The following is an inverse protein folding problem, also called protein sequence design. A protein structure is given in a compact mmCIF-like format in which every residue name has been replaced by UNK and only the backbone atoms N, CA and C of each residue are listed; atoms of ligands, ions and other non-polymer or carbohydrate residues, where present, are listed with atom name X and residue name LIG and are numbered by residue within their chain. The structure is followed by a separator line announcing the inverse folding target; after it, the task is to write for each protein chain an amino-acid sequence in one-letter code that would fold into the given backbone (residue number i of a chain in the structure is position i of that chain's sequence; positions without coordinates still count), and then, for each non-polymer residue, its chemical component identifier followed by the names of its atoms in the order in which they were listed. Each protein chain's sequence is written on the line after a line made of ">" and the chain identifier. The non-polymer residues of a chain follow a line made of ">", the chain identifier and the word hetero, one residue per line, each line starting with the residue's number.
data_IF_492120585811
#
_entry.id   IF_492120585811
#
_cell.length_a   1.000
_cell.length_b   1.000
_cell.length_c   1.000
_cell.angle_alpha   90.00
_cell.angle_beta   90.00
_cell.angle_gamma   90.00
#
_symmetry.space_group_name_H-M   'P 1'
#
loop_
_entity.id
_entity.type
_entity.pdbx_description
1 polymer ?
#
# COMPACT_ATOMS: atom_id res chain seq x y z
N UNK A 1 -26.82 5.89 52.37
CA UNK A 1 -26.04 5.00 51.72
C UNK A 1 -26.37 5.54 49.95
N UNK A 2 -25.41 6.29 49.77
CA UNK A 2 -25.21 6.81 48.42
C UNK A 2 -24.26 6.05 47.74
N UNK A 3 -24.39 5.18 46.74
CA UNK A 3 -23.39 4.72 46.00
C UNK A 3 -22.82 5.32 44.87
N UNK A 4 -21.47 5.77 44.89
CA UNK A 4 -21.03 6.86 43.55
C UNK A 4 -20.80 5.86 42.72
N UNK A 5 -21.54 5.23 41.78
CA UNK A 5 -20.77 4.16 40.54
C UNK A 5 -19.38 5.44 39.86
N UNK A 6 -18.64 5.71 40.08
CA UNK A 6 -17.67 5.96 39.32
C UNK A 6 -17.19 5.08 37.84
N UNK A 7 -18.45 5.33 36.91
CA UNK A 7 -17.91 5.08 35.38
C UNK A 7 -16.65 5.30 35.08
N UNK A 8 -15.69 4.49 35.09
CA UNK A 8 -14.33 5.19 34.58
C UNK A 8 -14.20 4.75 33.00
N UNK A 9 -15.00 6.06 32.11
CA UNK A 9 -14.60 6.63 30.66
C UNK A 9 -12.99 6.07 31.01
N UNK A 10 -12.25 5.26 30.72
CA UNK A 10 -11.62 5.14 29.66
C UNK A 10 -11.08 5.45 28.84
N UNK A 11 -11.19 7.31 28.54
CA UNK A 11 -10.83 8.05 27.44
C UNK A 11 -9.32 6.75 26.54
N UNK A 12 -9.80 6.37 25.58
CA UNK A 12 -9.23 5.81 24.39
C UNK A 12 -8.63 7.21 24.13
N UNK A 13 -7.34 7.42 24.48
CA UNK A 13 -6.02 8.42 23.55
C UNK A 13 -5.92 7.85 22.62
N UNK A 14 -6.62 8.59 21.51
CA UNK A 14 -6.62 8.28 19.92
C UNK A 14 -5.30 8.07 19.35
N UNK A 15 -4.03 8.76 20.13
CA UNK A 15 -2.97 8.75 19.33
C UNK A 15 -1.94 7.63 19.82
N UNK A 16 -1.82 7.07 20.94
CA UNK A 16 -1.28 5.81 21.57
C UNK A 16 -0.87 4.56 20.51
N UNK A 17 -1.79 4.35 19.31
CA UNK A 17 -1.58 3.33 18.84
C UNK A 17 -1.45 3.43 16.57
N UNK A 18 -0.69 4.49 16.96
CA UNK A 18 -1.11 5.16 15.24
C UNK A 18 0.06 4.08 14.96
N UNK A 19 0.05 3.37 13.77
CA UNK A 19 1.05 2.76 12.63
C UNK A 19 0.52 3.34 11.21
N UNK A 20 1.28 3.78 10.40
CA UNK A 20 1.20 4.35 8.97
C UNK A 20 2.35 4.18 7.86
N UNK A 21 1.98 4.26 6.79
CA UNK A 21 3.29 3.84 6.03
C UNK A 21 3.59 5.09 4.87
N UNK A 22 4.94 5.56 5.10
CA UNK A 22 5.97 6.60 3.86
C UNK A 22 6.13 5.41 2.81
N UNK A 23 6.30 5.96 1.85
CA UNK A 23 6.72 5.61 0.13
C UNK A 23 7.08 6.88 -0.86
N UNK A 24 8.28 6.35 -1.02
CA UNK A 24 8.41 7.45 -2.57
C UNK A 24 8.55 6.26 -3.39
N UNK A 25 8.49 6.70 -5.12
CA UNK A 25 8.45 5.99 -6.23
C UNK A 25 10.06 6.72 -7.23
N UNK A 26 10.78 6.53 -7.55
CA UNK A 26 12.34 7.00 -8.86
C UNK A 26 11.01 6.74 -9.52
N UNK A 27 10.94 8.00 -10.45
CA UNK A 27 10.42 8.14 -11.35
C UNK A 27 11.11 8.40 -12.81
N UNK A 28 10.99 7.92 -13.69
CA UNK A 28 11.98 8.08 -15.16
C UNK A 28 11.57 9.54 -15.28
N UNK A 29 13.06 10.30 -15.84
CA UNK A 29 13.23 11.38 -16.15
C UNK A 29 12.73 12.67 -14.75
N UNK A 30 12.23 12.29 -13.82
CA UNK A 30 12.33 12.80 -12.33
C UNK A 30 13.17 12.24 -11.17
N UNK A 31 13.34 11.32 -11.57
CA UNK A 31 14.60 11.00 -10.16
C UNK A 31 13.36 10.36 -8.92
N UNK A 32 13.85 10.23 -7.77
CA UNK A 32 13.04 10.66 -6.03
C UNK A 32 12.04 11.40 -6.57
N UNK A 33 10.93 11.10 -6.11
CA UNK A 33 9.54 11.84 -5.90
C UNK A 33 9.73 12.40 -4.16
N UNK A 34 9.00 13.17 -3.29
CA UNK A 34 8.41 13.22 -1.95
C UNK A 34 8.08 12.03 -1.51
N UNK A 35 8.21 12.13 -0.51
CA UNK A 35 7.89 10.78 0.63
C UNK A 35 6.28 11.23 0.27
N UNK A 36 5.21 10.37 0.61
CA UNK A 36 3.69 10.56 0.59
C UNK A 36 3.57 9.20 1.65
N UNK A 37 2.13 9.72 2.22
CA UNK A 37 1.58 8.63 3.14
C UNK A 37 0.34 7.76 3.26
N UNK A 38 0.05 6.68 3.28
CA UNK A 38 -1.22 6.35 3.74
C UNK A 38 -1.96 6.61 2.71
N UNK A 39 -2.56 6.16 1.69
CA UNK A 39 -3.17 6.05 0.80
C UNK A 39 -3.13 6.82 -0.72
N UNK A 40 -2.09 7.78 -0.42
CA UNK A 40 -1.24 8.87 -1.25
C UNK A 40 -1.03 8.49 -2.45
N UNK A 41 -1.30 9.05 -3.64
CA UNK A 41 -0.55 8.39 -4.66
C UNK A 41 1.61 9.20 -4.72
N UNK A 42 1.83 8.00 -5.18
CA UNK A 42 3.36 8.49 -5.58
C UNK A 42 3.41 7.80 -6.86
N UNK A 43 4.13 8.65 -8.02
CA UNK A 43 4.65 8.42 -9.04
C UNK A 43 3.98 9.32 -10.07
N UNK A 44 3.18 9.11 -10.93
CA UNK A 44 3.05 10.05 -11.65
C UNK A 44 1.66 9.12 -13.17
N UNK A 45 0.45 9.84 -13.03
CA UNK A 45 -0.54 9.02 -14.23
C UNK A 45 -0.65 10.70 -15.41
N UNK A 46 -1.10 10.09 -16.37
CA UNK A 46 -1.21 10.53 -17.59
C UNK A 46 -0.17 11.19 -18.41
N UNK A 47 1.58 10.63 -18.07
CA UNK A 47 2.73 11.05 -18.46
C UNK A 47 3.32 10.44 -18.89
N UNK A 48 2.80 8.87 -18.86
CA UNK A 48 3.48 8.10 -19.50
C UNK A 48 5.09 7.74 -19.14
N UNK A 49 5.38 7.66 -17.49
CA UNK A 49 6.74 7.93 -17.30
C UNK A 49 6.54 6.34 -16.25
N UNK A 50 7.47 5.72 -16.14
CA UNK A 50 7.87 4.74 -15.19
C UNK A 50 8.33 4.72 -14.01
N UNK A 51 7.84 4.30 -13.11
CA UNK A 51 8.61 3.90 -12.08
C UNK A 51 9.78 3.17 -12.45
N UNK A 52 10.99 3.13 -11.79
CA UNK A 52 12.18 2.77 -11.61
C UNK A 52 12.11 1.76 -10.43
N UNK A 53 12.09 2.45 -9.34
CA UNK A 53 12.67 1.76 -7.62
C UNK A 53 11.30 2.68 -6.82
N UNK A 54 10.91 1.62 -6.15
CA UNK A 54 10.00 2.72 -4.51
C UNK A 54 11.17 1.19 -3.24
N UNK A 55 10.72 2.93 -2.12
CA UNK A 55 11.02 3.02 -0.96
C UNK A 55 10.15 2.68 -0.19
N UNK A 56 9.59 2.22 1.03
CA UNK A 56 8.26 1.91 2.24
C UNK A 56 9.17 2.06 3.19
N UNK A 57 8.17 2.70 4.15
CA UNK A 57 8.90 2.76 5.85
C UNK A 57 7.38 3.04 6.41
N UNK A 58 7.68 2.07 7.59
CA UNK A 58 6.51 2.34 8.38
C UNK A 58 6.67 2.62 9.29
N UNK A 59 5.96 3.80 9.90
CA UNK A 59 5.68 4.70 11.08
C UNK A 59 4.90 3.80 11.85
N UNK A 60 5.54 2.86 13.16
CA UNK A 60 4.89 2.18 14.17
C UNK A 60 5.02 2.73 15.26
N UNK A 61 3.93 3.56 15.71
CA UNK A 61 4.03 3.55 17.18
C UNK A 61 3.33 2.68 18.37
N UNK A 62 3.10 1.61 17.91
CA UNK A 62 2.65 0.43 18.65
C UNK A 62 3.03 -0.71 18.90
N UNK A 63 2.95 -1.04 19.98
CA UNK A 63 3.30 -2.13 21.10
C UNK A 63 3.80 -3.41 20.05
N UNK A 64 3.64 -3.28 18.82
CA UNK A 64 3.48 -4.76 18.13
C UNK A 64 4.67 -4.47 17.56
N UNK A 65 5.76 -5.69 17.75
CA UNK A 65 6.86 -6.21 17.00
C UNK A 65 6.75 -6.34 15.39
N UNK A 66 7.44 -6.12 14.49
CA UNK A 66 7.58 -6.70 13.53
C UNK A 66 8.01 -5.41 12.31
N UNK A 67 7.19 -5.71 10.83
CA UNK A 67 8.46 -4.59 9.90
C UNK A 67 7.40 -4.64 8.61
N UNK A 68 7.85 -4.39 7.62
CA UNK A 68 7.08 -4.47 5.95
C UNK A 68 8.74 -5.21 5.53
N UNK A 69 8.19 -5.84 4.16
CA UNK A 69 9.03 -6.84 3.26
C UNK A 69 8.32 -6.27 2.24
N UNK A 70 8.66 -6.61 0.93
CA UNK A 70 8.44 -6.30 -0.43
C UNK A 70 8.99 -6.46 -1.38
N UNK A 71 9.09 -6.50 -2.74
CA UNK A 71 9.59 -6.71 -3.47
C UNK A 71 9.02 -6.60 -5.09
N UNK A 72 9.71 -6.36 -6.06
CA UNK A 72 9.07 -5.60 -7.44
C UNK A 72 10.37 -6.58 -8.29
N UNK A 73 8.96 -6.86 -8.73
CA UNK A 73 9.56 -7.59 -10.27
C UNK A 73 9.97 -6.23 -11.68
N UNK A 74 10.68 -6.66 -12.06
CA UNK A 74 11.37 -5.84 -13.21
C UNK A 74 11.89 -6.00 -14.80
N UNK A 75 11.40 -5.32 -15.38
CA UNK A 75 11.67 -5.67 -16.54
C UNK A 75 12.80 -6.72 -17.25
N UNK A 76 13.07 -7.55 -17.84
CA UNK A 76 14.12 -8.10 -18.11
C UNK A 76 15.08 -8.76 -17.11
N UNK A 77 14.18 -8.80 -15.75
CA UNK A 77 15.21 -9.12 -14.60
C UNK A 77 14.14 -10.50 -14.05
N UNK A 78 13.14 -9.99 -13.87
CA UNK A 78 12.16 -10.77 -13.30
C UNK A 78 11.82 -10.17 -11.60
N UNK A 79 11.23 -11.06 -10.64
CA UNK A 79 11.28 -10.77 -9.04
C UNK A 79 12.72 -10.35 -8.74
N UNK A 80 13.09 -8.94 -7.77
CA UNK A 80 14.17 -9.28 -7.15
C UNK A 80 13.53 -9.89 -5.78
N UNK A 81 14.85 -10.14 -4.72
CA UNK A 81 14.97 -10.40 -3.79
C UNK A 81 14.03 -10.02 -2.90
N UNK A 82 13.08 -10.08 -1.75
CA UNK A 82 12.55 -9.18 -0.88
C UNK A 82 13.52 -8.49 -0.32
N UNK A 83 12.95 -6.63 0.03
CA UNK A 83 14.10 -6.13 1.03
C UNK A 83 12.90 -6.01 2.01
N UNK A 84 13.56 -5.56 3.04
CA UNK A 84 12.57 -4.85 4.63
C UNK A 84 12.60 -3.59 4.51
N UNK A 85 11.82 -2.82 5.09
CA UNK A 85 11.34 -1.18 5.52
C UNK A 85 12.77 -0.53 5.51
N UNK A 86 12.73 0.40 4.48
CA UNK A 86 13.87 1.75 4.32
C UNK A 86 14.52 1.20 3.01
N UNK A 87 15.08 -0.18 2.82
CA UNK A 87 15.16 -0.44 1.99
C UNK A 87 14.62 -0.19 -0.03
N UNK A 88 15.73 -0.38 -0.92
CA UNK A 88 15.24 0.00 -2.07
C UNK A 88 14.76 -0.87 -3.17
N UNK A 89 14.19 -1.23 -3.51
CA UNK A 89 13.10 -2.33 -3.90
C UNK A 89 12.60 -1.87 -6.08
N UNK A 90 13.83 -2.28 -7.03
CA UNK A 90 13.88 -1.72 -8.05
C UNK A 90 15.02 -1.54 -8.48
N UNK A 91 15.30 -0.99 -9.28
CA UNK A 91 16.98 -0.24 -10.03
C UNK A 91 16.63 1.66 -10.33
N UNK A 92 17.56 2.06 -10.14
CA UNK A 92 18.21 3.07 -10.14
C UNK A 92 19.29 3.63 -11.21
N UNK A 93 19.13 4.16 -12.39
CA UNK A 93 19.69 4.71 -13.48
C UNK A 93 20.11 3.40 -14.19
N UNK A 94 19.17 2.51 -14.67
CA UNK A 94 19.21 1.92 -15.32
C UNK A 94 18.06 1.70 -16.35
N UNK A 95 17.34 2.55 -16.03
CA UNK A 95 16.25 2.61 -17.05
C UNK A 95 15.33 1.64 -17.50
N UNK A 96 14.91 0.92 -16.40
CA UNK A 96 14.41 -0.29 -16.40
C UNK A 96 12.66 -0.30 -15.29
N UNK A 97 12.04 -0.38 -15.93
CA UNK A 97 10.24 -0.32 -15.45
C UNK A 97 9.96 -1.46 -14.38
N UNK A 98 10.10 -1.06 -13.29
CA UNK A 98 8.88 -2.11 -12.18
C UNK A 98 7.54 -2.77 -13.13
N UNK A 99 7.07 -3.81 -13.16
CA UNK A 99 5.85 -4.20 -13.79
C UNK A 99 5.32 -4.86 -12.53
N UNK A 100 5.62 -4.97 -11.72
CA UNK A 100 4.58 -5.40 -10.61
C UNK A 100 5.22 -5.18 -8.77
N UNK A 101 4.40 -5.70 -7.99
CA UNK A 101 4.80 -5.11 -6.57
C UNK A 101 4.03 -6.37 -6.05
N UNK A 102 4.60 -6.96 -5.10
CA UNK A 102 4.63 -7.52 -3.67
C UNK A 102 4.95 -6.92 -2.36
N UNK A 103 3.99 -7.24 -1.60
CA UNK A 103 4.17 -6.79 -0.13
C UNK A 103 3.38 -7.08 0.95
N UNK A 104 4.34 -7.66 2.30
CA UNK A 104 3.56 -8.02 3.53
C UNK A 104 4.47 -7.37 4.81
N UNK A 105 3.10 -7.64 5.69
CA UNK A 105 3.95 -7.15 6.87
C UNK A 105 4.70 -8.48 7.56
N UNK A 106 5.57 -8.61 8.54
CA UNK A 106 5.84 -8.96 9.33
C UNK A 106 5.90 -9.10 10.60
N UNK A 107 6.34 -10.12 11.23
CA UNK A 107 5.87 -10.55 12.82
C UNK A 107 4.45 -9.90 13.53
N UNK A 108 4.23 -9.15 14.53
CA UNK A 108 3.26 -9.33 15.45
C UNK A 108 2.26 -8.49 14.26
N UNK A 109 2.74 -7.28 14.25
CA UNK A 109 2.29 -6.30 13.20
C UNK A 109 1.08 -7.20 12.03
N UNK A 110 1.92 -8.32 11.23
CA UNK A 110 1.01 -8.86 10.13
C UNK A 110 0.06 -9.68 11.29
N UNK A 111 -0.26 -10.04 12.32
CA UNK A 111 -1.26 -10.60 12.68
C UNK A 111 -2.45 -9.59 13.48
N UNK A 112 -2.19 -8.08 13.29
CA UNK A 112 -3.28 -7.13 13.41
C UNK A 112 -3.52 -6.38 12.49
N UNK A 113 -2.67 -6.09 11.63
CA UNK A 113 -3.03 -5.14 10.52
C UNK A 113 -2.93 -5.95 9.02
N UNK A 114 -3.50 -5.17 8.20
CA UNK A 114 -3.54 -5.62 6.76
C UNK A 114 -2.94 -4.92 5.69
N UNK A 115 -2.00 -4.69 4.89
CA UNK A 115 -1.27 -3.51 4.28
C UNK A 115 -2.03 -4.14 2.81
N UNK A 116 -2.64 -2.68 2.15
CA UNK A 116 -3.78 -2.65 0.80
C UNK A 116 -2.75 -1.91 0.42
N UNK A 117 -2.84 -2.65 -1.23
CA UNK A 117 -2.03 -1.19 -2.24
C UNK A 117 -2.13 -2.06 -3.54
N UNK A 118 -2.00 -1.06 -4.39
CA UNK A 118 -2.22 -0.63 -5.98
C UNK A 118 -1.69 0.08 -6.76
N UNK A 119 -1.33 -0.52 -7.86
CA UNK A 119 -0.42 0.11 -8.84
C UNK A 119 -1.42 1.06 -10.05
N UNK A 120 -1.16 1.59 -10.58
CA UNK A 120 -1.39 2.44 -12.17
C UNK A 120 -0.61 1.97 -12.68
N UNK A 121 -0.61 0.89 -14.05
CA UNK A 121 -0.50 0.66 -14.92
C UNK A 121 -0.53 1.03 -16.71
N UNK A 122 0.48 1.63 -17.27
CA UNK A 122 0.43 1.91 -18.42
C UNK A 122 -0.57 1.22 -19.27
N UNK A 123 -1.84 2.17 -20.27
CA UNK A 123 -3.04 1.58 -21.08
C UNK A 123 -3.80 1.21 -20.20
N UNK A 124 -3.57 0.45 -18.66
CA UNK A 124 -4.70 -0.48 -18.29
C UNK A 124 -5.83 1.11 -17.35
N UNK A 125 -4.45 1.56 -16.07
CA UNK A 125 -5.41 2.92 -15.28
C UNK A 125 -4.95 1.84 -13.75
N UNK A 126 -5.45 2.06 -12.64
CA UNK A 126 -5.68 1.43 -11.84
C UNK A 126 -5.82 0.28 -11.42
N UNK A 127 -5.13 -0.71 -10.97
CA UNK A 127 -5.66 -1.92 -10.45
C UNK A 127 -6.58 -2.30 -9.34
N UNK A 128 -7.03 -3.00 -9.25
CA UNK A 128 -8.02 -3.28 -8.27
C UNK A 128 -7.09 -3.40 -6.82
N UNK A 129 -7.58 -3.08 -5.79
CA UNK A 129 -6.90 -3.40 -4.48
C UNK A 129 -6.44 -4.50 -4.18
N UNK A 130 -5.32 -4.88 -3.60
CA UNK A 130 -4.78 -6.10 -3.24
C UNK A 130 -4.24 -5.79 -2.25
N UNK A 131 -3.84 -7.07 -1.76
CA UNK A 131 -2.95 -7.12 0.23
C UNK A 131 -2.19 -8.27 0.39
N UNK A 132 -1.48 -8.38 1.72
CA UNK A 132 -0.81 -9.49 2.24
C UNK A 132 0.04 -10.13 1.00
N UNK A 133 1.54 -9.55 0.14
CA UNK A 133 1.78 -10.57 -0.60
C UNK A 133 1.11 -10.59 -1.79
N UNK A 134 -0.29 -9.98 -2.46
CA UNK A 134 -0.50 -10.54 -3.80
C UNK A 134 -0.13 -9.67 -4.44
N UNK A 135 -0.22 -10.33 -5.73
CA UNK A 135 0.81 -8.75 -6.82
C UNK A 135 -0.15 -8.03 -7.60
N UNK A 136 0.28 -6.85 -6.90
CA UNK A 136 -0.38 -5.76 -8.07
C UNK A 136 0.52 -5.31 -9.31
N UNK A 137 0.07 -5.14 -10.72
CA UNK A 137 0.77 -5.32 -11.57
C UNK A 137 0.17 -6.50 -12.69
N UNK A 138 1.50 -6.12 -13.77
CA UNK A 138 1.67 -7.76 -14.87
C UNK A 138 2.77 -8.19 -14.63
N UNK A 139 3.05 -9.42 -15.35
CA UNK A 139 4.26 -10.06 -15.02
C UNK A 139 3.92 -10.60 -16.66
N UNK A 140 4.89 -10.54 -17.55
CA UNK A 140 5.27 -11.25 -18.31
C UNK A 140 4.55 -10.48 -19.81
N UNK A 141 3.96 -9.29 -19.43
CA UNK A 141 3.37 -8.71 -20.49
C UNK A 141 3.67 -7.33 -20.41
N UNK A 142 5.07 -6.95 -20.03
CA UNK A 142 5.75 -5.70 -20.63
C UNK A 142 4.73 -4.20 -19.97
N UNK A 143 3.53 -4.42 -19.32
CA UNK A 143 2.98 -3.24 -19.36
C UNK A 143 3.72 -2.17 -17.54
N UNK A 144 4.25 -1.25 -17.61
CA UNK A 144 5.00 -0.41 -16.88
C UNK A 144 4.05 -0.10 -15.52
N UNK A 145 4.63 0.22 -14.39
CA UNK A 145 3.87 0.43 -13.36
C UNK A 145 4.09 2.18 -13.40
N UNK A 146 3.12 3.16 -13.09
CA UNK A 146 3.48 4.44 -13.61
C UNK A 146 2.95 5.00 -12.35
N UNK A 147 2.32 4.48 -11.25
CA UNK A 147 2.43 5.33 -9.50
C UNK A 147 1.79 4.11 -9.00
N UNK A 148 1.74 3.83 -7.64
CA UNK A 148 0.87 3.06 -6.56
C UNK A 148 0.53 4.02 -5.03
N UNK A 149 -0.29 3.38 -4.77
CA UNK A 149 -0.92 3.71 -3.26
C UNK A 149 -0.60 2.51 -2.34
N UNK A 150 -0.06 2.83 -1.53
CA UNK A 150 -0.51 1.71 -0.05
C UNK A 150 -1.10 2.30 1.28
N UNK A 151 -2.02 1.46 1.87
CA UNK A 151 -2.53 1.66 2.73
C UNK A 151 -2.50 0.87 4.28
N UNK A 152 -2.65 1.17 5.13
CA UNK A 152 -2.69 0.09 6.47
C UNK A 152 -3.88 0.20 7.14
N UNK A 153 -4.72 -0.97 7.46
CA UNK A 153 -5.95 -1.12 8.06
C UNK A 153 -5.80 -2.53 9.04
N UNK A 154 -6.20 -1.87 10.13
CA UNK A 154 -6.55 -2.69 11.59
C UNK A 154 -7.33 -4.03 11.12
N UNK A 155 -7.20 -5.47 11.53
CA UNK A 155 -7.99 -6.54 11.11
C UNK A 155 -9.12 -6.31 12.05
N UNK A 156 -10.15 -6.53 12.00
CA UNK A 156 -11.46 -6.24 12.49
C UNK A 156 -12.46 -5.16 12.66
N UNK A 157 -11.83 -4.23 12.15
CA UNK A 157 -12.31 -2.83 12.16
C UNK A 157 -12.78 -2.50 10.92
N UNK A 158 -13.73 -2.21 10.98
CA UNK A 158 -14.64 -1.56 9.28
C UNK A 158 -14.32 -0.52 9.48
N UNK A 159 -13.32 0.28 8.94
CA UNK A 159 -13.22 1.74 8.89
C UNK A 159 -13.58 2.23 7.94
N UNK A 160 -14.37 3.36 7.92
CA UNK A 160 -15.18 4.06 6.55
C UNK A 160 -14.01 4.40 5.42
N UNK A 161 -12.62 4.12 5.75
CA UNK A 161 -11.97 4.44 4.68
C UNK A 161 -11.64 2.88 3.90
N UNK A 162 -12.06 1.79 4.67
CA UNK A 162 -12.07 0.13 3.88
C UNK A 162 -13.50 0.19 3.54
N UNK A 163 -14.19 0.85 4.03
CA UNK A 163 -15.76 0.66 3.04
C UNK A 163 -15.37 1.44 2.00
N UNK A 164 -14.78 2.89 1.71
CA UNK A 164 -14.25 3.54 0.46
C UNK A 164 -13.45 2.60 -0.43
N UNK A 165 -12.49 1.94 0.26
CA UNK A 165 -12.02 1.00 -0.38
C UNK A 165 -12.26 -0.13 -1.07
N UNK A 166 -13.81 -0.65 -0.75
CA UNK A 166 -14.53 -1.46 -0.54
C UNK A 166 -15.71 -1.41 -1.96
N UNK A 167 -16.70 -0.15 -1.54
CA UNK A 167 -16.87 0.38 -2.63
C UNK A 167 -16.42 0.27 -3.88
N UNK A 168 -15.04 1.27 -3.91
CA UNK A 168 -14.29 1.53 -5.19
C UNK A 168 -14.16 -0.09 -5.54
N UNK A 169 -13.63 -1.20 -5.10
CA UNK A 169 -13.65 -2.25 -5.43
C UNK A 169 -15.13 -3.15 -6.25
N UNK A 170 -16.46 -2.70 -5.95
CA UNK A 170 -17.54 -3.15 -6.55
C UNK A 170 -18.37 -2.47 -6.99
N UNK A 171 -17.46 -1.54 -8.21
CA UNK A 171 -18.83 -0.83 -9.08
C UNK A 171 -20.13 -1.87 -10.00
N UNK A 172 -20.04 -3.07 -9.70
CA UNK A 172 -21.16 -3.78 -10.32
C UNK A 172 -22.02 -4.67 -9.66
N UNK A 173 -22.60 -4.76 -8.74
CA UNK A 173 -23.63 -5.02 -7.98
C UNK A 173 -25.01 -4.17 -8.04
N UNK A 174 -24.97 -2.95 -8.46
CA UNK A 174 -26.00 -2.73 -8.56
C UNK A 174 -26.70 -2.00 -9.67
N UNK A 175 -26.91 -2.81 -10.31
CA UNK A 175 -27.57 -2.69 -11.30
C UNK A 175 -28.74 -4.36 -11.75
N UNK A 176 -29.16 -4.39 -11.30
CA UNK A 176 -30.69 -5.43 -11.26
C UNK A 176 -32.10 -5.48 -10.24
N UNK A 177 -32.72 -4.95 -10.39
CA UNK A 177 -34.24 -4.86 -9.52
C UNK A 177 -35.03 -3.73 -10.14
N UNK A 178 -35.32 -3.68 -10.94
CA UNK A 178 -36.71 -2.97 -11.66
C UNK A 178 -37.12 -4.01 -12.68
N UNK A 179 -37.99 -4.68 -12.45
CA UNK A 179 -39.35 -5.01 -12.99
C UNK A 179 -40.23 -6.36 -11.82
#
# INVERSE_FOLDING_TARGET
>A
MTGTNTDSDTEIEPDKYYIGVRYAAHVQNIGWQNEVSDGTTSGTTGRGLQIEAINIVLDNSTSYSGGISYASHIKNIGWQNEVSGGNISGTVGRNLQIEAIKMNLTGELSEHFDIYYRTHIADVGWMPWTKNGQISGSTGISYRVEALRINLVRKGHLHLEVLQIIIKISPCIHRNRQH
#
